data_IF_384715869160
#
_entry.id   IF_384715869160
#
_cell.length_a   1.000
_cell.length_b   1.000
_cell.length_c   1.000
_cell.angle_alpha   90.00
_cell.angle_beta   90.00
_cell.angle_gamma   90.00
#
_symmetry.space_group_name_H-M   'P 1'
#
loop_
_entity.id
_entity.type
_entity.pdbx_description
1 polymer ?
#
# COMPACT_ATOMS: atom_id res chain seq x y z
N UNK A 1 -39.60 -38.61 -4.18
CA UNK A 1 -38.48 -38.77 -3.93
C UNK A 1 -38.08 -37.04 -4.50
N UNK A 2 -38.44 -35.89 -4.22
CA UNK A 2 -38.26 -34.72 -4.60
C UNK A 2 -36.70 -33.91 -4.55
N UNK A 3 -35.87 -34.19 -5.26
CA UNK A 3 -34.68 -33.63 -5.22
C UNK A 3 -34.46 -32.11 -5.13
N UNK A 4 -34.93 -31.28 -4.11
CA UNK A 4 -34.97 -29.73 -3.59
C UNK A 4 -33.33 -29.16 -3.91
N UNK A 5 -32.70 -29.11 -5.12
CA UNK A 5 -31.34 -28.64 -5.77
C UNK A 5 -30.79 -27.17 -5.24
N UNK A 6 -30.87 -27.15 -3.76
CA UNK A 6 -30.42 -25.99 -3.33
C UNK A 6 -29.09 -25.31 -4.26
N UNK A 7 -29.53 -25.01 -5.31
CA UNK A 7 -28.34 -24.62 -6.03
C UNK A 7 -27.58 -22.90 -4.83
N UNK A 8 -26.99 -23.30 -4.88
CA UNK A 8 -25.89 -21.99 -4.21
C UNK A 8 -25.67 -21.00 -5.00
N UNK A 9 -26.36 -20.16 -4.63
CA UNK A 9 -26.68 -18.26 -5.03
C UNK A 9 -24.73 -18.17 -5.80
N UNK A 10 -24.68 -18.60 -6.89
CA UNK A 10 -23.46 -17.89 -7.36
C UNK A 10 -23.49 -16.75 -7.59
N UNK A 11 -24.09 -15.70 -6.89
CA UNK A 11 -24.48 -14.18 -6.51
C UNK A 11 -22.82 -13.76 -7.32
N UNK A 12 -23.05 -13.63 -9.16
CA UNK A 12 -21.64 -13.77 -9.93
C UNK A 12 -20.28 -13.25 -9.22
N UNK A 13 -19.32 -14.09 -9.16
CA UNK A 13 -17.88 -13.44 -9.24
C UNK A 13 -17.75 -12.44 -9.67
N UNK A 14 -18.04 -11.22 -9.51
CA UNK A 14 -18.19 -9.46 -9.85
C UNK A 14 -16.75 -9.44 -9.73
N UNK A 15 -15.59 -9.95 -11.00
CA UNK A 15 -14.20 -9.60 -10.77
C UNK A 15 -13.97 -8.32 -10.94
N UNK A 16 -15.06 -7.51 -11.05
CA UNK A 16 -14.95 -5.85 -10.97
C UNK A 16 -15.14 -5.64 -9.62
N UNK A 17 -14.55 -4.63 -8.77
CA UNK A 17 -14.45 -4.51 -7.73
C UNK A 17 -15.68 -2.86 -7.36
N UNK A 18 -16.32 -3.11 -6.65
CA UNK A 18 -17.39 -1.59 -6.36
C UNK A 18 -16.99 -0.68 -6.64
N UNK A 19 -17.58 0.15 -6.74
CA UNK A 19 -16.46 1.75 -6.16
C UNK A 19 -15.92 2.54 -5.05
N UNK A 20 -16.40 1.36 -4.36
CA UNK A 20 -15.75 1.80 -2.79
C UNK A 20 -14.85 0.97 -2.36
N UNK A 21 -14.82 -1.00 -3.30
CA UNK A 21 -13.81 -1.43 -3.03
C UNK A 21 -12.74 -0.78 -3.74
N UNK A 22 -12.71 0.19 -4.69
CA UNK A 22 -11.79 0.92 -5.68
C UNK A 22 -9.98 1.41 -5.11
N UNK A 23 -9.24 1.03 -5.44
CA UNK A 23 -8.22 1.75 -4.99
C UNK A 23 -8.28 3.49 -5.37
N UNK A 24 -7.65 4.43 -4.65
CA UNK A 24 -7.76 5.63 -5.37
C UNK A 24 -6.25 6.33 -4.85
N UNK A 25 -5.60 6.77 -6.33
CA UNK A 25 -4.63 6.77 -6.16
C UNK A 25 -4.18 8.30 -5.09
N UNK A 26 -5.57 9.28 -5.21
CA UNK A 26 -5.31 9.74 -3.99
C UNK A 26 -4.95 9.95 -2.82
N UNK A 27 -5.69 8.56 -1.88
CA UNK A 27 -6.12 8.27 -0.81
C UNK A 27 -4.41 7.90 -0.84
N UNK A 28 -4.33 6.75 -1.72
CA UNK A 28 -2.36 6.41 -1.44
C UNK A 28 -1.39 7.01 -1.51
N UNK A 29 -1.59 8.36 -2.41
CA UNK A 29 -0.67 9.58 -2.30
C UNK A 29 -0.57 10.11 -0.92
N UNK A 30 -1.66 10.55 -0.34
CA UNK A 30 -2.01 11.21 1.05
C UNK A 30 -1.61 10.32 2.49
N UNK A 31 -1.46 8.86 2.42
CA UNK A 31 -1.04 7.93 3.13
C UNK A 31 0.64 8.06 2.78
N UNK A 32 1.47 8.15 1.70
CA UNK A 32 2.74 8.36 1.44
C UNK A 32 3.16 9.39 2.21
N UNK A 33 2.46 10.36 1.77
CA UNK A 33 3.12 12.15 2.48
C UNK A 33 3.17 12.29 3.80
N UNK A 34 1.94 11.75 4.31
CA UNK A 34 1.66 11.36 5.79
C UNK A 34 2.60 10.79 6.75
N UNK A 35 3.01 9.57 5.93
CA UNK A 35 4.13 8.67 6.27
C UNK A 35 5.72 8.92 6.52
N UNK A 36 6.31 10.07 5.17
CA UNK A 36 7.39 10.37 5.18
C UNK A 36 7.06 11.60 5.67
N UNK A 37 6.22 12.57 5.88
CA UNK A 37 6.49 13.42 6.44
C UNK A 37 6.51 13.07 7.90
N UNK A 38 6.03 12.20 8.49
CA UNK A 38 6.33 11.76 9.80
C UNK A 38 7.84 10.70 10.43
N UNK A 39 8.04 10.20 9.53
CA UNK A 39 9.16 9.26 9.49
C UNK A 39 10.41 9.71 9.29
N UNK A 40 10.65 10.70 8.55
CA UNK A 40 11.51 11.60 8.28
C UNK A 40 11.89 12.95 8.06
N UNK A 41 10.96 13.60 8.60
CA UNK A 41 11.05 14.91 9.22
C UNK A 41 11.69 15.71 10.43
N UNK A 42 12.96 16.04 10.00
CA UNK A 42 14.17 16.38 10.89
C UNK A 42 15.12 14.93 10.82
N UNK A 43 15.45 14.46 9.94
CA UNK A 43 16.17 13.16 9.71
C UNK A 43 17.47 13.07 8.94
N UNK A 44 18.75 13.29 9.26
CA UNK A 44 19.65 13.26 8.54
C UNK A 44 20.08 12.18 7.95
N UNK A 45 20.09 11.96 6.45
CA UNK A 45 20.51 10.50 6.20
C UNK A 45 21.76 10.12 6.69
N UNK A 46 21.66 8.89 6.89
CA UNK A 46 22.59 7.77 7.44
C UNK A 46 23.21 6.95 6.85
N UNK A 47 24.08 6.33 6.69
CA UNK A 47 23.97 5.35 5.30
C UNK A 47 24.01 4.03 6.42
N UNK A 48 24.67 4.12 7.58
CA UNK A 48 24.14 2.85 8.63
C UNK A 48 22.37 2.78 8.97
N UNK A 49 22.12 3.47 9.13
CA UNK A 49 20.60 3.14 9.29
C UNK A 49 20.02 3.36 7.85
N UNK A 50 20.09 3.46 6.87
CA UNK A 50 19.11 3.46 5.31
C UNK A 50 18.30 2.33 5.23
N UNK A 51 19.15 1.09 5.45
CA UNK A 51 18.34 0.03 5.48
C UNK A 51 17.23 -0.57 6.31
N UNK A 52 17.05 -0.26 7.55
CA UNK A 52 16.55 -0.42 8.71
C UNK A 52 15.22 0.80 8.56
N UNK A 53 15.70 2.09 8.20
CA UNK A 53 14.60 2.79 7.85
C UNK A 53 13.93 2.45 6.58
N UNK A 54 14.61 1.98 5.30
CA UNK A 54 13.43 1.87 4.30
C UNK A 54 12.80 0.52 4.74
N UNK A 55 13.08 -0.17 5.21
CA UNK A 55 12.31 -1.48 5.31
C UNK A 55 11.62 -1.15 6.34
N UNK A 56 11.79 -0.13 7.43
CA UNK A 56 10.46 0.32 8.41
C UNK A 56 9.47 0.66 7.57
N UNK A 57 9.94 1.77 6.86
CA UNK A 57 9.04 2.94 6.07
C UNK A 57 8.23 1.80 4.69
N UNK A 58 8.73 1.14 4.49
CA UNK A 58 8.33 0.16 3.60
C UNK A 58 6.77 -0.57 4.24
N UNK A 59 7.44 -0.99 5.24
CA UNK A 59 6.35 -1.84 6.64
C UNK A 59 5.05 -0.83 6.98
N UNK A 60 5.99 -0.03 7.17
CA UNK A 60 4.85 0.87 7.39
C UNK A 60 3.53 1.29 6.77
N UNK A 61 3.91 1.46 5.28
CA UNK A 61 3.25 2.08 4.33
C UNK A 61 2.50 0.51 4.12
N UNK A 62 2.89 -0.30 4.09
CA UNK A 62 2.47 -1.41 3.46
C UNK A 62 1.19 -1.66 4.24
N UNK A 63 1.45 -1.69 5.91
CA UNK A 63 0.33 -1.79 6.98
C UNK A 63 -0.76 -0.14 6.83
N UNK A 64 -0.83 0.63 6.32
CA UNK A 64 -1.42 1.74 6.10
C UNK A 64 -2.24 1.64 5.33
N UNK A 65 -1.75 0.96 4.13
CA UNK A 65 -2.82 0.98 3.09
C UNK A 65 -3.40 -0.30 3.27
N UNK A 66 -3.14 -1.44 4.14
CA UNK A 66 -3.80 -2.67 4.46
C UNK A 66 -5.17 -2.31 5.18
N UNK A 67 -4.93 -0.90 5.70
CA UNK A 67 -6.42 -0.34 6.88
C UNK A 67 -7.31 -0.04 5.65
N UNK A 68 -7.32 0.38 4.15
CA UNK A 68 -7.96 0.27 3.62
C UNK A 68 -9.08 -0.64 3.17
N UNK A 69 -8.76 -1.67 3.50
CA UNK A 69 -9.36 -2.99 3.84
C UNK A 69 -10.20 -3.20 2.22
N UNK A 70 -8.88 -2.99 1.36
CA UNK A 70 -9.09 -3.27 -0.47
C UNK A 70 -8.88 -4.93 -0.54
N UNK A 71 -9.98 -5.96 -0.32
CA UNK A 71 -9.45 -7.26 -0.34
C UNK A 71 -8.95 -7.81 -1.68
N UNK A 72 -9.32 -6.99 -2.55
CA UNK A 72 -8.76 -7.34 -4.31
C UNK A 72 -7.33 -7.11 -4.53
N UNK A 73 -6.81 -6.36 -3.94
CA UNK A 73 -6.00 -5.85 -4.04
C UNK A 73 -4.60 -6.02 -3.25
N UNK A 74 -3.24 -6.61 -3.81
CA UNK A 74 -2.11 -6.82 -3.57
C UNK A 74 -0.81 -5.50 -3.51
N UNK A 75 -0.32 -5.41 -2.38
CA UNK A 75 0.23 -4.11 -2.44
C UNK A 75 1.49 -4.19 -2.45
N UNK A 76 2.76 -4.03 -3.35
CA UNK A 76 3.73 -3.92 -3.10
C UNK A 76 4.72 -2.85 -3.77
N UNK A 77 5.63 -2.89 -2.26
CA UNK A 77 6.11 -1.69 -1.65
C UNK A 77 7.85 -1.84 -2.11
N UNK A 78 8.38 -0.90 -2.45
CA UNK A 78 9.61 -0.28 -2.95
C UNK A 78 9.78 1.02 -2.49
N UNK A 79 10.81 1.44 -1.63
CA UNK A 79 11.34 2.17 -1.11
C UNK A 79 13.16 2.15 -1.46
N UNK A 80 12.99 3.46 -1.60
CA UNK A 80 14.40 3.64 -1.88
C UNK A 80 15.08 4.88 -1.25
N UNK A 81 16.62 5.25 -0.60
CA UNK A 81 16.66 5.89 0.10
C UNK A 81 18.01 6.33 -0.47
N UNK A 82 18.19 7.73 -0.71
CA UNK A 82 19.38 8.46 -0.97
C UNK A 82 19.86 9.47 -0.95
N UNK A 83 20.73 10.24 -0.62
CA UNK A 83 21.03 11.57 -0.58
C UNK A 83 21.27 12.63 -1.86
N UNK A 84 20.53 13.23 -1.72
CA UNK A 84 20.71 14.52 -2.91
C UNK A 84 22.15 15.35 -2.15
N UNK A 85 23.38 14.69 -3.19
CA UNK A 85 24.23 15.61 -3.28
C UNK A 85 24.81 16.12 -4.59
N UNK A 86 23.83 16.59 -5.38
CA UNK A 86 23.80 17.28 -6.85
C UNK A 86 23.79 16.60 -7.93
N UNK A 87 23.39 15.35 -7.53
CA UNK A 87 22.69 14.10 -8.43
C UNK A 87 21.38 14.45 -8.74
N UNK A 88 21.49 14.23 -10.76
CA UNK A 88 19.85 14.37 -11.14
C UNK A 88 19.74 12.56 -11.35
N UNK A 89 18.91 12.01 -9.88
CA UNK A 89 18.11 10.42 -10.22
C UNK A 89 17.01 10.73 -11.00
N UNK A 90 16.67 10.15 -12.37
CA UNK A 90 15.31 9.41 -12.79
C UNK A 90 14.51 8.13 -12.47
#
# INVERSE_FOLDING_TARGET
MNYNATTPDVSGLAIRPTNQEKFRAPIGRRILEEVLIKSLGGHTFESSSAEQLSNSLSAIIRNRLKELNLPKYKYIIQVILGEERGQRVR
#
